data_IF_470362389286
#
_entry.id   IF_470362389286
#
_cell.length_a   1.000
_cell.length_b   1.000
_cell.length_c   1.000
_cell.angle_alpha   90.00
_cell.angle_beta   90.00
_cell.angle_gamma   90.00
#
_symmetry.space_group_name_H-M   'P 1'
#
loop_
_entity.id
_entity.type
_entity.pdbx_description
1 polymer ?
#
# COMPACT_ATOMS: atom_id res chain seq x y z
N UNK A 1 -7.00 12.74 1.01
CA UNK A 1 -6.83 12.95 2.88
C UNK A 1 -6.47 11.63 3.34
N UNK A 2 -5.09 11.47 3.76
CA UNK A 2 -4.62 11.05 4.57
C UNK A 2 -4.74 10.80 5.87
N UNK A 3 -4.26 9.66 7.21
CA UNK A 3 -4.40 9.51 8.01
C UNK A 3 -4.73 10.37 8.80
N UNK A 4 -3.59 11.31 8.53
CA UNK A 4 -3.35 12.37 9.36
C UNK A 4 -3.49 13.81 9.12
N UNK A 5 -4.23 13.94 7.89
CA UNK A 5 -4.67 14.99 7.44
C UNK A 5 -6.11 15.83 7.93
N UNK A 6 -6.26 16.81 8.93
CA UNK A 6 -7.79 17.25 8.75
C UNK A 6 -8.51 17.73 7.51
N UNK A 7 -9.57 18.09 8.05
CA UNK A 7 -10.59 18.64 6.71
C UNK A 7 -10.09 20.03 6.71
N UNK A 8 -9.42 20.86 7.21
CA UNK A 8 -8.83 22.31 7.00
C UNK A 8 -7.75 22.33 6.39
N UNK A 9 -6.88 20.99 5.92
CA UNK A 9 -5.34 20.84 5.48
C UNK A 9 -5.40 21.84 3.81
N UNK A 10 -4.58 22.76 3.93
CA UNK A 10 -4.82 23.80 2.41
C UNK A 10 -4.47 22.79 1.52
N UNK A 11 -3.76 21.58 1.41
CA UNK A 11 -4.18 20.34 0.32
C UNK A 11 -5.63 20.54 -0.28
N UNK A 12 -6.42 20.20 0.51
CA UNK A 12 -8.22 19.76 -0.19
C UNK A 12 -8.42 21.10 -1.03
N UNK A 13 -8.15 22.00 -0.50
CA UNK A 13 -8.46 23.61 -1.34
C UNK A 13 -7.84 23.41 -3.16
N UNK A 14 -6.82 23.08 -2.97
CA UNK A 14 -6.17 22.07 -4.23
C UNK A 14 -7.32 21.34 -5.44
N UNK A 15 -7.98 20.78 -4.11
CA UNK A 15 -8.94 19.59 -5.24
C UNK A 15 -10.32 20.43 -5.61
N UNK A 16 -10.57 21.40 -4.99
CA UNK A 16 -11.31 22.39 -5.18
C UNK A 16 -11.50 23.12 -5.96
N UNK A 17 -9.93 23.95 -6.06
CA UNK A 17 -9.92 25.02 -7.26
C UNK A 17 -9.11 24.24 -8.57
N UNK A 18 -9.11 23.01 -8.47
CA UNK A 18 -8.69 22.54 -9.56
C UNK A 18 -10.14 21.99 -10.32
N UNK A 19 -11.26 21.38 -9.66
CA UNK A 19 -12.40 20.93 -10.07
C UNK A 19 -13.48 22.04 -10.98
N UNK A 20 -13.46 23.25 -9.59
CA UNK A 20 -13.86 24.86 -10.28
C UNK A 20 -13.13 24.79 -11.53
N UNK A 21 -11.87 25.42 -11.61
CA UNK A 21 -11.19 25.16 -13.17
C UNK A 21 -11.69 24.25 -14.10
N UNK A 22 -11.57 23.07 -13.73
CA UNK A 22 -11.30 22.25 -15.04
C UNK A 22 -13.47 22.51 -15.07
N UNK A 23 -13.99 22.49 -14.10
CA UNK A 23 -15.43 22.54 -14.72
C UNK A 23 -15.86 23.54 -15.14
N UNK A 24 -15.27 24.40 -15.31
CA UNK A 24 -15.89 25.97 -15.76
C UNK A 24 -14.75 26.63 -16.82
N UNK A 25 -13.81 26.60 -17.15
CA UNK A 25 -13.21 26.59 -17.74
C UNK A 25 -12.79 25.60 -19.39
N UNK A 26 -12.56 24.09 -19.04
CA UNK A 26 -12.63 23.54 -19.73
C UNK A 26 -13.79 22.39 -20.01
N UNK A 27 -14.35 22.35 -19.58
CA UNK A 27 -15.73 21.97 -19.30
C UNK A 27 -16.00 20.61 -20.18
N UNK A 28 -15.45 19.43 -19.39
CA UNK A 28 -15.38 18.18 -20.23
C UNK A 28 -16.64 17.41 -20.20
N UNK A 29 -16.66 16.38 -20.98
CA UNK A 29 -17.92 15.41 -20.84
C UNK A 29 -17.92 14.68 -19.19
N UNK A 30 -16.29 14.41 -18.80
CA UNK A 30 -16.18 13.83 -17.49
C UNK A 30 -14.96 14.58 -16.67
N UNK A 31 -14.63 14.41 -15.90
CA UNK A 31 -13.75 14.68 -14.76
C UNK A 31 -13.68 14.01 -13.93
N UNK A 32 -12.42 13.42 -13.21
CA UNK A 32 -12.57 12.29 -12.40
C UNK A 32 -11.09 12.69 -11.61
N UNK A 33 -10.90 11.68 -10.56
CA UNK A 33 -9.92 11.79 -9.61
C UNK A 33 -9.79 10.76 -8.23
N UNK A 34 -8.78 10.92 -7.97
CA UNK A 34 -8.66 9.51 -6.90
C UNK A 34 -8.14 10.66 -5.38
N UNK A 35 -8.95 9.81 -4.36
CA UNK A 35 -8.00 10.03 -2.81
C UNK A 35 -8.04 8.93 -2.21
N UNK A 36 -7.91 8.95 -0.80
CA UNK A 36 -8.13 8.06 0.09
C UNK A 36 -9.10 8.30 0.79
N UNK A 37 -9.51 6.63 1.36
CA UNK A 37 -11.07 6.53 2.03
C UNK A 37 -11.66 7.28 2.71
N UNK A 38 -11.09 8.52 3.60
CA UNK A 38 -11.75 9.75 3.95
C UNK A 38 -12.16 10.50 3.65
N UNK A 39 -12.35 10.80 1.72
CA UNK A 39 -12.62 11.61 1.30
C UNK A 39 -14.64 11.12 1.66
N UNK A 40 -14.35 9.64 1.45
CA UNK A 40 -15.85 9.16 1.54
C UNK A 40 -16.32 8.81 2.97
N UNK A 41 -15.74 9.66 3.73
CA UNK A 41 -16.19 9.53 5.25
C UNK A 41 -16.52 10.81 5.95
N UNK A 42 -17.17 10.75 7.36
CA UNK A 42 -17.37 12.00 7.69
C UNK A 42 -16.51 13.36 7.98
N UNK A 43 -15.38 12.89 8.22
CA UNK A 43 -14.17 13.67 8.07
C UNK A 43 -13.81 14.64 6.41
N UNK A 44 -14.12 13.61 5.23
CA UNK A 44 -14.44 13.95 4.08
C UNK A 44 -15.69 14.93 3.57
N UNK A 45 -16.51 14.63 4.56
CA UNK A 45 -17.74 15.57 4.01
C UNK A 45 -17.59 17.01 3.78
N UNK A 46 -16.89 18.19 5.04
CA UNK A 46 -17.29 18.95 4.14
C UNK A 46 -16.37 19.42 3.10
N UNK A 47 -15.32 18.66 2.42
CA UNK A 47 -14.64 18.82 0.55
C UNK A 47 -15.90 18.59 -0.12
N UNK A 48 -16.41 16.95 0.12
CA UNK A 48 -17.50 16.81 -0.54
C UNK A 48 -18.48 17.87 -0.91
N UNK A 49 -18.95 18.27 0.37
CA UNK A 49 -20.12 19.27 -0.33
C UNK A 49 -19.82 20.46 -1.30
N UNK A 50 -18.52 20.87 -1.11
CA UNK A 50 -17.99 21.84 -1.54
C UNK A 50 -17.72 21.53 -2.78
N UNK A 51 -17.17 20.07 -3.46
CA UNK A 51 -17.16 19.72 -4.27
C UNK A 51 -18.73 19.81 -5.03
N UNK A 52 -19.25 19.54 -4.37
CA UNK A 52 -21.02 18.81 -5.14
C UNK A 52 -21.52 20.49 -5.57
N UNK A 53 -21.15 21.26 -4.35
CA UNK A 53 -21.91 22.73 -5.02
C UNK A 53 -21.37 23.16 -6.40
N UNK A 54 -19.55 22.76 -6.19
CA UNK A 54 -18.78 23.29 -7.93
C UNK A 54 -19.68 22.43 -9.08
N UNK A 55 -20.33 21.10 -8.76
CA UNK A 55 -20.58 20.26 -9.47
C UNK A 55 -21.94 20.98 -10.27
N UNK A 56 -22.92 21.40 -9.32
CA UNK A 56 -23.89 21.90 -9.70
C UNK A 56 -24.19 23.68 -10.00
N UNK A 57 -22.93 23.94 -9.46
CA UNK A 57 -22.98 25.43 -10.36
C UNK A 57 -22.46 25.42 -11.74
N UNK A 58 -21.83 24.00 -12.34
CA UNK A 58 -21.30 24.15 -13.71
C UNK A 58 -22.33 23.16 -14.09
N UNK A 59 -22.99 22.74 -13.90
CA UNK A 59 -24.09 21.79 -14.73
C UNK A 59 -23.70 20.11 -14.72
N UNK A 60 -22.78 19.95 -13.45
CA UNK A 60 -22.35 18.61 -13.40
C UNK A 60 -23.00 17.58 -12.54
N UNK A 61 -23.17 16.63 -12.48
CA UNK A 61 -23.63 15.24 -11.69
C UNK A 61 -22.16 14.94 -10.79
N UNK A 62 -22.10 15.34 -9.53
CA UNK A 62 -21.04 14.46 -8.64
C UNK A 62 -21.55 13.39 -7.84
N UNK A 63 -20.39 12.23 -8.46
CA UNK A 63 -20.97 10.69 -7.66
C UNK A 63 -19.23 10.50 -7.11
N UNK A 64 -19.55 9.59 -6.24
CA UNK A 64 -18.27 8.82 -5.52
C UNK A 64 -18.06 7.16 -5.89
N UNK A 65 -17.50 6.85 -6.13
CA UNK A 65 -17.00 5.11 -6.21
C UNK A 65 -15.98 4.76 -4.91
N UNK A 66 -16.34 4.15 -4.54
CA UNK A 66 -15.32 3.71 -3.17
C UNK A 66 -15.11 1.68 -3.51
N UNK A 67 -13.77 1.54 -3.22
CA UNK A 67 -13.20 0.13 -4.07
C UNK A 67 -12.09 0.09 -2.74
N UNK A 68 -12.28 -1.35 -3.21
CA UNK A 68 -10.69 -2.20 -2.34
C UNK A 68 -9.92 -2.90 -3.52
N UNK A 69 -8.59 -2.42 -3.24
CA UNK A 69 -7.63 -3.09 -4.21
C UNK A 69 -8.07 -4.77 -4.33
N UNK A 70 -8.08 -5.56 -3.10
CA UNK A 70 -8.82 -7.03 -3.43
C UNK A 70 -9.38 -7.20 -3.88
N UNK A 71 -10.41 -6.79 -4.72
CA UNK A 71 -11.47 -6.58 -5.61
C UNK A 71 -11.02 -6.76 -6.63
N UNK A 72 -9.63 -6.44 -7.39
CA UNK A 72 -9.27 -6.01 -8.72
C UNK A 72 -8.17 -6.74 -8.48
N UNK A 73 -8.45 -7.65 -8.12
CA UNK A 73 -7.08 -9.16 -8.20
C UNK A 73 -5.50 -9.03 -7.29
N UNK A 74 -5.72 -7.85 -6.62
CA UNK A 74 -4.67 -7.36 -5.71
C UNK A 74 -4.27 -8.19 -4.46
N UNK A 75 -3.26 -8.40 -3.96
CA UNK A 75 -2.86 -9.16 -2.78
C UNK A 75 -2.37 -8.19 -2.01
N UNK A 76 -2.87 -6.90 -2.24
CA UNK A 76 -2.50 -5.63 -0.93
C UNK A 76 -3.77 -4.71 -0.72
N UNK A 77 -3.92 -4.88 0.91
CA UNK A 77 -5.30 -3.81 1.08
C UNK A 77 -5.01 -2.58 1.12
N UNK A 78 -5.44 -1.92 -0.35
CA UNK A 78 -5.63 -0.66 -0.35
C UNK A 78 -6.61 -0.12 -1.24
N UNK A 79 -7.60 0.35 -0.03
CA UNK A 79 -8.84 0.97 -0.15
C UNK A 79 -8.84 2.26 -0.78
N UNK A 80 -9.20 2.61 -2.23
CA UNK A 80 -9.88 4.10 -2.79
C UNK A 80 -10.80 4.64 -2.89
N UNK A 81 -10.74 5.56 -2.91
CA UNK A 81 -11.87 6.75 -3.55
C UNK A 81 -11.99 7.19 -4.57
N UNK A 82 -12.47 7.54 -5.39
CA UNK A 82 -13.08 7.59 -6.59
C UNK A 82 -13.69 8.57 -6.73
N UNK A 83 -14.18 10.03 -6.88
CA UNK A 83 -14.69 10.74 -7.61
C UNK A 83 -15.10 11.39 -8.99
N UNK A 84 -15.90 11.68 -9.02
CA UNK A 84 -16.60 12.02 -11.08
C UNK A 84 -17.54 13.24 -10.58
N UNK A 85 -17.15 13.60 -11.72
CA UNK A 85 -17.92 14.66 -12.44
C UNK A 85 -18.84 14.67 -13.86
N UNK A 86 -19.87 14.09 -13.56
CA UNK A 86 -20.48 13.54 -15.14
C UNK A 86 -21.14 15.20 -15.76
N UNK A 87 -21.27 15.43 -16.76
CA UNK A 87 -21.88 16.73 -17.55
C UNK A 87 -23.09 16.33 -17.45
N UNK A 88 -24.23 17.13 -16.90
CA UNK A 88 -25.37 16.61 -16.97
C UNK A 88 -25.97 15.76 -15.86
N UNK A 89 -27.72 15.31 -15.85
CA UNK A 89 -27.77 15.14 -14.49
C UNK A 89 -27.70 13.66 -14.43
N UNK A 90 -27.03 12.73 -15.33
CA UNK A 90 -26.67 11.39 -15.26
C UNK A 90 -26.02 10.87 -14.54
N UNK A 91 -26.20 10.01 -13.76
CA UNK A 91 -24.30 8.94 -13.26
C UNK A 91 -24.45 7.50 -13.88
N UNK A 92 -23.87 7.46 -14.43
CA UNK A 92 -23.67 5.67 -14.69
C UNK A 92 -23.35 4.64 -13.95
N UNK A 93 -24.19 3.52 -14.03
CA UNK A 93 -24.24 2.55 -12.64
C UNK A 93 -22.59 1.73 -13.17
N UNK A 94 -21.87 1.78 -11.86
CA UNK A 94 -20.81 1.13 -12.15
C UNK A 94 -20.64 -0.69 -12.14
N UNK A 95 -20.47 -1.35 -12.88
CA UNK A 95 -20.26 -2.87 -13.08
C UNK A 95 -19.55 -3.45 -11.77
N UNK A 96 -20.16 -3.83 -11.02
CA UNK A 96 -19.82 -4.76 -9.89
C UNK A 96 -18.41 -6.03 -10.23
N UNK A 97 -17.28 -5.61 -9.92
CA UNK A 97 -16.30 -6.23 -10.24
C UNK A 97 -15.30 -7.27 -8.86
N UNK A 98 -15.13 -8.19 -9.10
CA UNK A 98 -14.60 -9.10 -7.48
C UNK A 98 -13.48 -10.16 -8.48
N UNK A 99 -12.47 -9.88 -8.65
CA UNK A 99 -11.69 -10.54 -9.25
C UNK A 99 -10.58 -11.26 -7.90
N UNK A 100 -10.93 -12.37 -7.05
CA UNK A 100 -10.09 -12.91 -6.38
C UNK A 100 -8.34 -12.68 -6.69
N UNK A 101 -7.87 -11.84 -5.43
CA UNK A 101 -6.32 -11.82 -5.27
C UNK A 101 -5.50 -13.36 -5.05
N UNK A 102 -4.54 -13.25 -5.87
CA UNK A 102 -3.55 -14.66 -6.01
C UNK A 102 -2.88 -14.40 -4.41
N UNK A 103 -2.25 -15.16 -3.90
CA UNK A 103 -1.37 -14.78 -2.35
C UNK A 103 -0.09 -13.80 -3.00
N UNK A 104 0.46 -13.22 -1.93
CA UNK A 104 1.10 -12.55 -2.51
C UNK A 104 2.84 -12.92 -2.58
N UNK A 105 3.04 -14.37 -2.02
CA UNK A 105 3.91 -15.16 -1.94
C UNK A 105 4.32 -15.24 -3.70
N UNK A 106 3.24 -15.81 -3.61
CA UNK A 106 3.02 -16.19 -5.27
C UNK A 106 3.32 -15.29 -6.43
N UNK A 107 2.90 -13.88 -6.05
CA UNK A 107 2.98 -13.09 -7.33
C UNK A 107 4.39 -12.83 -6.83
N UNK A 108 5.24 -12.36 -6.09
CA UNK A 108 6.40 -12.51 -6.10
C UNK A 108 6.88 -13.40 -6.42
N UNK A 109 6.90 -15.00 -6.39
CA UNK A 109 7.47 -16.04 -7.16
C UNK A 109 7.16 -16.15 -8.51
N UNK A 110 6.05 -15.37 -8.73
CA UNK A 110 5.96 -15.19 -10.63
C UNK A 110 6.49 -14.16 -11.49
N UNK A 111 7.43 -13.62 -10.13
CA UNK A 111 8.36 -12.25 -11.52
C UNK A 111 9.80 -12.93 -11.99
N UNK A 112 9.67 -13.11 -13.05
CA UNK A 112 10.94 -13.29 -14.00
C UNK A 112 12.17 -12.39 -14.01
N UNK A 113 12.98 -12.32 -12.92
CA UNK A 113 14.43 -11.32 -12.35
C UNK A 113 14.97 -11.31 -14.17
N UNK A 114 14.87 -10.62 -14.96
CA UNK A 114 15.51 -10.75 -16.38
C UNK A 114 17.10 -9.90 -15.88
N UNK A 115 18.38 -10.69 -16.17
CA UNK A 115 19.28 -9.79 -15.95
C UNK A 115 19.82 -8.84 -16.69
N UNK A 116 18.82 -8.73 -18.01
CA UNK A 116 18.87 -7.60 -18.98
C UNK A 116 18.31 -6.13 -18.55
N UNK A 117 16.72 -6.30 -17.59
CA UNK A 117 16.37 -5.49 -17.03
C UNK A 117 16.96 -4.84 -15.89
N UNK A 118 17.50 -3.65 -15.48
CA UNK A 118 17.83 -2.96 -14.96
C UNK A 118 16.90 -3.28 -13.32
N UNK A 119 15.46 -3.15 -13.39
CA UNK A 119 14.95 -3.17 -12.30
C UNK A 119 15.05 -4.28 -11.61
N UNK A 120 15.29 -5.12 -12.48
CA UNK A 120 15.27 -6.66 -11.76
C UNK A 120 16.92 -7.03 -11.00
N UNK A 121 17.69 -6.03 -11.82
CA UNK A 121 18.88 -5.82 -10.53
C UNK A 121 19.00 -5.30 -9.39
N UNK A 122 18.43 -4.41 -9.29
CA UNK A 122 18.33 -3.07 -8.09
C UNK A 122 17.53 -4.27 -6.78
N UNK A 123 18.32 -4.50 -5.41
CA UNK A 123 16.85 -5.05 -4.09
C UNK A 123 16.73 -3.14 -3.57
N UNK A 124 15.51 -3.52 -3.62
CA UNK A 124 14.89 -2.46 -2.33
C UNK A 124 15.50 -2.30 -1.00
N UNK A 125 16.46 -3.54 -1.04
CA UNK A 125 17.07 -3.24 0.71
C UNK A 125 18.38 -4.30 0.38
N UNK A 126 19.65 -3.96 0.42
CA UNK A 126 21.01 -4.57 0.19
C UNK A 126 21.30 -5.55 1.02
N UNK A 127 20.56 -5.16 2.50
CA UNK A 127 20.81 -6.06 3.36
C UNK A 127 20.34 -7.54 3.43
N UNK A 128 20.27 -8.21 4.13
CA UNK A 128 19.43 -9.82 4.32
C UNK A 128 18.55 -9.86 5.11
N UNK A 129 17.34 -10.38 5.06
CA UNK A 129 16.33 -10.18 6.01
C UNK A 129 16.64 -10.56 7.50
N UNK A 130 17.91 -11.71 7.46
CA UNK A 130 18.28 -12.49 8.45
C UNK A 130 19.24 -11.93 9.78
N UNK A 131 19.20 -11.14 8.57
CA UNK A 131 20.36 -9.97 9.17
C UNK A 131 19.41 -8.46 10.35
N UNK A 132 18.62 -9.00 10.05
CA UNK A 132 17.36 -7.97 11.23
C UNK A 132 18.02 -8.77 12.31
N UNK A 133 18.06 -7.61 13.50
CA UNK A 133 18.35 -8.73 15.00
C UNK A 133 17.14 -8.80 15.49
N UNK A 134 15.50 -8.61 15.26
CA UNK A 134 14.38 -9.19 15.47
C UNK A 134 14.14 -10.16 14.66
N UNK A 135 14.24 -10.46 13.68
CA UNK A 135 14.37 -11.57 12.64
C UNK A 135 15.17 -12.88 13.15
N UNK A 136 16.17 -12.28 13.10
CA UNK A 136 17.28 -12.98 13.96
C UNK A 136 17.02 -13.75 15.20
N UNK A 137 16.41 -13.00 16.10
CA UNK A 137 16.12 -14.00 17.56
C UNK A 137 14.84 -14.40 16.96
N UNK A 138 13.91 -14.29 15.73
CA UNK A 138 12.74 -15.29 15.96
C UNK A 138 13.46 -16.37 15.39
N UNK A 139 14.18 -16.63 14.54
CA UNK A 139 14.68 -17.41 13.81
C UNK A 139 15.82 -18.46 14.85
N UNK A 140 16.60 -17.90 15.41
CA UNK A 140 17.56 -18.66 16.27
C UNK A 140 17.13 -19.17 17.53
N UNK A 141 16.01 -18.48 17.89
CA UNK A 141 15.58 -18.49 19.99
C UNK A 141 13.73 -19.21 19.46
N UNK A 142 13.05 -18.46 18.92
CA UNK A 142 11.57 -18.80 19.14
C UNK A 142 11.55 -20.43 17.96
N UNK A 143 11.90 -20.05 17.11
CA UNK A 143 12.30 -21.24 15.90
C UNK A 143 13.39 -22.44 16.05
N UNK A 144 14.02 -22.25 17.00
CA UNK A 144 14.86 -23.07 17.33
C UNK A 144 16.10 -23.48 15.85
N UNK A 145 16.23 -22.21 15.50
CA UNK A 145 17.64 -22.60 14.13
C UNK A 145 17.04 -22.62 12.88
N UNK A 146 16.24 -22.61 12.81
CA UNK A 146 15.68 -22.29 11.42
C UNK A 146 15.78 -21.63 10.20
N UNK A 147 16.06 -21.70 8.90
CA UNK A 147 16.51 -20.98 7.81
C UNK A 147 14.97 -19.97 7.79
N UNK A 148 15.40 -18.95 7.14
CA UNK A 148 14.25 -17.95 6.03
C UNK A 148 13.81 -18.63 5.16
N UNK A 149 13.83 -19.47 4.46
CA UNK A 149 13.04 -20.74 3.58
C UNK A 149 11.83 -21.04 4.41
N UNK A 150 12.65 -21.88 5.64
CA UNK A 150 11.49 -22.85 6.68
C UNK A 150 10.44 -22.29 7.01
N UNK A 151 11.37 -20.67 7.42
CA UNK A 151 10.15 -20.26 8.48
C UNK A 151 9.04 -19.21 7.13
N UNK A 152 9.31 -18.82 6.42
CA UNK A 152 8.76 -18.77 5.54
C UNK A 152 7.69 -19.54 4.76
N UNK A 153 8.24 -20.65 4.92
CA UNK A 153 6.97 -22.15 3.85
C UNK A 153 5.89 -22.08 5.86
N UNK A 154 6.41 -22.26 6.94
CA UNK A 154 5.88 -22.62 7.92
C UNK A 154 4.74 -21.28 8.31
N UNK A 155 4.62 -20.25 8.12
CA UNK A 155 3.78 -19.18 8.31
C UNK A 155 2.50 -19.29 7.53
N UNK A 156 1.18 -19.33 7.93
CA UNK A 156 0.18 -19.47 6.90
C UNK A 156 -0.26 -17.87 6.78
N UNK A 157 -0.01 -16.91 7.23
CA UNK A 157 -0.57 -15.48 7.01
C UNK A 157 0.82 -14.72 6.88
N UNK A 158 0.56 -13.21 6.10
CA UNK A 158 2.05 -12.63 6.06
C UNK A 158 2.15 -11.79 7.21
N UNK A 159 3.13 -12.15 7.82
CA UNK A 159 3.78 -11.94 8.98
C UNK A 159 4.67 -10.77 9.43
N UNK A 160 4.68 -9.91 9.85
CA UNK A 160 5.78 -8.75 10.58
C UNK A 160 6.06 -9.22 11.37
N UNK A 161 7.79 -9.40 11.66
CA UNK A 161 8.54 -9.63 12.77
C UNK A 161 8.44 -9.59 14.57
N UNK A 162 7.86 -7.99 14.20
CA UNK A 162 7.86 -7.67 15.59
C UNK A 162 6.41 -8.07 15.93
N UNK A 163 5.70 -8.43 15.45
CA UNK A 163 4.09 -8.60 15.50
C UNK A 163 4.26 -10.20 15.98
N UNK A 164 5.24 -11.01 15.47
CA UNK A 164 5.31 -12.35 15.61
C UNK A 164 6.01 -12.62 17.51
N UNK A 165 6.83 -11.57 17.19
CA UNK A 165 7.69 -11.21 18.66
C UNK A 165 6.41 -11.21 19.74
N UNK A 166 5.54 -10.56 19.11
CA UNK A 166 3.84 -10.30 20.51
C UNK A 166 3.56 -11.06 20.57
N UNK A 167 2.98 -12.37 20.15
CA UNK A 167 2.06 -13.00 19.84
C UNK A 167 2.97 -14.60 20.34
N UNK A 168 4.58 -14.43 20.90
CA UNK A 168 4.88 -15.64 21.02
C UNK A 168 6.03 -15.45 22.20
N UNK A 169 5.91 -14.06 22.48
CA UNK A 169 7.41 -13.57 23.70
C UNK A 169 6.95 -11.84 23.79
N UNK A 170 7.45 -11.74 25.31
CA UNK A 170 8.13 -9.98 25.39
C UNK A 170 9.14 -9.84 25.43
N UNK A 171 9.20 -8.42 24.69
CA UNK A 171 10.07 -7.41 24.31
C UNK A 171 11.01 -7.48 25.48
N UNK A 172 10.64 -7.89 27.11
CA UNK A 172 12.04 -8.12 27.84
C UNK A 172 12.88 -8.98 27.56
N UNK A 173 12.30 -10.48 27.25
CA UNK A 173 13.01 -11.17 26.72
C UNK A 173 14.02 -11.23 25.62
N UNK A 174 13.29 -10.61 24.54
CA UNK A 174 13.93 -9.91 23.50
C UNK A 174 15.16 -9.02 23.61
N UNK A 175 15.29 -7.91 24.51
CA UNK A 175 15.97 -7.02 24.97
C UNK A 175 17.33 -7.98 25.49
N UNK A 176 17.21 -9.02 26.86
CA UNK A 176 17.86 -10.25 27.05
C UNK A 176 19.30 -10.84 26.27
N UNK A 177 18.38 -11.70 25.23
CA UNK A 177 19.47 -12.04 24.27
C UNK A 177 19.80 -11.04 23.37
N UNK A 178 19.03 -9.76 22.98
CA UNK A 178 19.92 -8.71 22.16
C UNK A 178 21.29 -8.52 22.94
N UNK A 179 21.42 -7.84 24.23
CA UNK A 179 22.51 -7.89 24.90
C UNK A 179 23.69 -9.01 24.82
N UNK A 180 22.92 -10.01 24.78
CA UNK A 180 24.16 -11.30 24.64
C UNK A 180 24.34 -11.64 24.11
N UNK A 181 23.86 -10.84 21.86
CA UNK A 181 24.01 -11.11 21.01
C UNK A 181 24.93 -10.00 20.36
N UNK A 182 25.18 -8.76 21.50
CA UNK A 182 26.07 -7.26 21.46
C UNK A 182 24.99 -6.18 20.46
N UNK A 183 23.58 -6.72 20.85
CA UNK A 183 22.77 -5.74 20.17
C UNK A 183 22.24 -4.53 20.54
N UNK A 184 23.06 -3.82 21.53
CA UNK A 184 22.66 -3.22 22.55
C UNK A 184 21.72 -1.89 22.62
N UNK A 185 22.05 -1.36 21.20
CA UNK A 185 21.48 0.04 20.81
C UNK A 185 19.98 -0.87 20.52
N UNK A 186 19.40 -2.15 20.10
CA UNK A 186 18.40 -2.69 19.84
C UNK A 186 17.69 -3.11 21.06
N UNK A 187 18.28 -3.76 22.19
CA UNK A 187 18.05 -4.18 23.55
C UNK A 187 17.02 -2.55 24.30
N UNK A 188 18.06 -1.28 24.12
CA UNK A 188 17.46 -0.40 24.64
C UNK A 188 15.94 0.03 23.95
N UNK A 189 15.97 -0.60 22.75
CA UNK A 189 14.22 -0.11 21.87
C UNK A 189 13.46 -1.21 22.58
N UNK A 190 14.03 -2.55 22.49
CA UNK A 190 12.83 -3.22 23.44
C UNK A 190 12.86 -2.44 25.05
N UNK A 191 13.46 -2.57 25.34
CA UNK A 191 12.70 -1.83 26.75
C UNK A 191 12.18 -1.03 26.98
N UNK A 192 12.71 -0.05 25.89
CA UNK A 192 11.62 1.12 26.03
C UNK A 192 9.77 1.01 25.32
N UNK A 193 9.96 -0.36 24.61
CA UNK A 193 8.57 -1.11 24.17
C UNK A 193 7.62 -1.83 25.00
N UNK A 194 8.55 -2.35 25.69
CA UNK A 194 8.15 -3.36 26.90
C UNK A 194 7.27 -2.44 28.09
N UNK A 195 8.27 -1.00 28.22
CA UNK A 195 7.37 -0.53 29.47
C UNK A 195 6.67 -0.09 29.02
N UNK A 196 6.41 0.87 27.49
CA UNK A 196 5.16 1.59 26.96
C UNK A 196 3.96 0.46 26.24
N UNK A 197 4.19 -0.74 25.91
CA UNK A 197 3.24 -1.73 26.10
C UNK A 197 2.64 -2.02 27.18
N UNK A 198 3.11 -2.58 28.06
CA UNK A 198 2.99 -2.99 29.76
C UNK A 198 2.02 -1.26 30.57
N UNK A 199 2.07 -0.22 29.96
CA UNK A 199 1.38 1.15 30.31
C UNK A 199 0.23 1.30 29.58
N UNK A 200 -0.29 0.34 28.50
CA UNK A 200 -1.22 0.57 27.40
C UNK A 200 -0.87 0.94 26.25
N UNK A 201 -0.06 1.60 25.75
CA UNK A 201 0.19 2.49 24.54
C UNK A 201 0.46 1.36 23.63
N UNK A 202 0.96 2.20 22.62
CA UNK A 202 0.90 1.40 21.41
C UNK A 202 2.28 1.58 20.57
N UNK A 203 3.73 1.21 19.93
CA UNK A 203 4.23 0.86 19.12
C UNK A 203 4.37 0.99 18.07
N UNK A 204 5.46 1.41 17.14
CA UNK A 204 5.42 1.58 15.72
C UNK A 204 5.74 0.09 15.52
N UNK A 205 5.23 -0.97 14.52
CA UNK A 205 6.21 -1.94 14.31
C UNK A 205 6.64 -1.63 13.06
N UNK A 206 7.88 -1.55 13.17
CA UNK A 206 8.85 -1.04 11.55
C UNK A 206 10.14 -2.93 11.98
N UNK A 207 9.82 -3.48 10.91
CA UNK A 207 10.74 -5.01 10.71
C UNK A 207 10.78 -5.21 9.33
N UNK A 208 11.40 -6.96 9.45
CA UNK A 208 10.96 -7.38 7.79
C UNK A 208 9.60 -7.77 8.26
N UNK A 209 9.25 -7.61 6.78
CA UNK A 209 7.77 -8.52 6.36
C UNK A 209 7.90 -9.67 5.61
N UNK A 210 7.23 -11.00 6.20
CA UNK A 210 7.75 -12.13 5.58
C UNK A 210 6.22 -12.67 4.78
N UNK A 211 6.10 -12.13 3.63
CA UNK A 211 4.64 -12.37 2.59
C UNK A 211 4.55 -13.56 2.66
N UNK A 212 3.11 -14.12 2.29
CA UNK A 212 2.18 -15.20 2.79
C UNK A 212 0.79 -14.66 1.48
N UNK A 213 -0.32 -14.60 2.30
CA UNK A 213 -1.48 -14.02 1.42
C UNK A 213 -1.59 -12.90 1.07
N UNK A 214 -1.51 -11.86 1.87
CA UNK A 214 -1.83 -10.61 1.26
C UNK A 214 -1.45 -9.60 2.32
N UNK A 215 -0.63 -8.17 1.86
CA UNK A 215 -0.07 -7.09 2.59
C UNK A 215 -0.89 -6.16 2.90
N UNK A 216 -0.78 -5.03 4.02
CA UNK A 216 -1.77 -4.13 3.92
C UNK A 216 -0.59 -3.45 2.76
N UNK A 217 -1.45 -2.07 2.54
CA UNK A 217 -0.77 -0.91 1.82
C UNK A 217 0.34 -0.69 1.54
N UNK A 218 0.74 -0.44 -0.01
CA UNK A 218 2.65 -0.45 -0.23
C UNK A 218 2.29 1.65 0.67
N UNK A 219 3.16 2.08 1.57
CA UNK A 219 3.12 3.15 1.85
C UNK A 219 4.67 3.28 2.05
N UNK A 220 5.59 5.11 1.78
CA UNK A 220 6.64 4.92 1.92
C UNK A 220 7.77 4.11 1.54
N UNK A 221 8.58 3.28 2.56
CA UNK A 221 9.79 2.58 2.17
C UNK A 221 9.16 1.02 2.23
N UNK A 222 8.07 0.49 2.34
CA UNK A 222 7.30 -0.62 3.02
C UNK A 222 7.71 -1.55 2.05
N UNK A 223 8.30 -1.56 0.58
CA UNK A 223 9.19 -2.43 -0.50
C UNK A 223 10.87 -2.62 0.35
N UNK A 224 11.27 -1.47 1.06
CA UNK A 224 12.38 -2.09 2.18
C UNK A 224 12.08 -2.95 3.15
N UNK A 225 11.14 -3.26 3.30
CA UNK A 225 10.90 -4.21 3.94
C UNK A 225 10.68 -5.69 3.94
N UNK A 226 9.90 -5.48 2.88
CA UNK A 226 8.96 -6.96 2.27
C UNK A 226 10.10 -8.11 2.01
N UNK A 227 10.44 -9.44 2.84
CA UNK A 227 11.62 -10.21 2.11
C UNK A 227 10.93 -10.88 0.92
N UNK A 228 12.22 -11.97 0.22
CA UNK A 228 11.54 -12.74 -0.76
C UNK A 228 11.34 -13.73 -0.20
N UNK A 229 10.13 -14.64 -0.22
CA UNK A 229 9.51 -15.72 0.44
C UNK A 229 10.27 -16.75 0.27
N UNK A 230 11.24 -17.18 -0.65
CA UNK A 230 12.21 -18.28 -1.01
C UNK A 230 13.61 -18.15 -0.64
N UNK A 231 13.74 -16.89 -1.11
CA UNK A 231 15.12 -16.25 -0.58
C UNK A 231 15.80 -15.06 0.35
N UNK A 232 16.77 -15.16 1.18
CA UNK A 232 17.13 -14.58 1.73
C UNK A 232 17.83 -12.62 1.46
N UNK A 233 16.91 -12.90 1.00
CA UNK A 233 17.24 -11.14 0.48
C UNK A 233 15.49 -10.26 0.56
N UNK A 234 15.62 -9.11 0.49
CA UNK A 234 14.26 -8.33 0.37
C UNK A 234 14.43 -8.48 -1.50
N UNK A 235 12.75 -7.50 -1.66
CA UNK A 235 12.46 -7.77 -3.08
C UNK A 235 13.54 -6.67 -4.00
N UNK A 236 13.36 -7.44 -5.27
CA UNK A 236 13.91 -6.36 -6.50
C UNK A 236 12.79 -5.18 -6.53
N UNK A 237 13.17 -4.41 -7.24
CA UNK A 237 12.59 -2.87 -7.80
C UNK A 237 11.70 -3.43 -9.12
N UNK A 238 11.65 -4.19 -9.52
CA UNK A 238 11.00 -5.14 -10.31
C UNK A 238 9.96 -6.07 -9.71
N UNK A 239 10.29 -6.75 -8.77
CA UNK A 239 9.26 -7.61 -7.90
C UNK A 239 8.11 -6.26 -7.22
N UNK A 240 8.78 -5.37 -6.21
CA UNK A 240 7.49 -4.53 -6.19
C UNK A 240 6.49 -3.98 -6.64
N UNK A 241 7.57 -3.46 -8.25
CA UNK A 241 7.16 -3.00 -9.10
C UNK A 241 5.45 -3.94 -9.56
N UNK A 242 5.76 -5.42 -9.76
CA UNK A 242 4.79 -6.34 -10.36
C UNK A 242 3.73 -6.11 -9.24
N UNK A 243 4.10 -6.02 -7.60
CA UNK A 243 2.94 -6.04 -6.80
C UNK A 243 2.00 -4.96 -7.02
N UNK A 244 2.09 -3.84 -7.57
CA UNK A 244 1.50 -2.47 -8.20
C UNK A 244 1.03 -2.75 -9.34
N UNK A 245 1.12 -4.09 -9.95
CA UNK A 245 0.36 -4.36 -11.39
C UNK A 245 1.23 -3.16 -12.63
N UNK A 246 2.54 -2.44 -12.03
CA UNK A 246 3.08 -1.89 -13.04
C UNK A 246 3.71 -2.53 -14.55
N UNK A 247 3.43 -2.51 -15.80
CA UNK A 247 3.59 -3.14 -16.62
C UNK A 247 5.16 -3.61 -16.70
N UNK A 248 5.52 -4.81 -17.04
CA UNK A 248 6.54 -5.91 -17.19
C UNK A 248 8.01 -4.97 -17.82
N UNK A 249 7.51 -3.92 -18.68
CA UNK A 249 8.48 -2.74 -19.74
C UNK A 249 8.74 -1.46 -18.79
N UNK A 250 7.70 -0.77 -17.71
CA UNK A 250 8.10 -0.05 -16.74
C UNK A 250 9.06 0.02 -16.22
N UNK A 251 9.81 1.49 -16.24
CA UNK A 251 11.35 1.98 -16.23
C UNK A 251 11.40 2.97 -15.12
N UNK A 252 11.69 3.20 -14.06
CA UNK A 252 11.97 4.13 -13.45
C UNK A 252 13.00 4.69 -13.40
N UNK A 253 13.06 6.00 -13.52
CA UNK A 253 14.43 7.13 -13.78
C UNK A 253 15.42 6.98 -12.71
N UNK A 254 15.25 6.82 -11.52
CA UNK A 254 15.66 6.60 -10.23
C UNK A 254 15.07 6.00 -9.48
N UNK A 255 15.60 4.86 -9.55
CA UNK A 255 14.57 3.20 -9.02
C UNK A 255 14.39 3.56 -7.41
N UNK A 256 16.05 3.62 -6.61
CA UNK A 256 16.49 3.93 -5.39
C UNK A 256 15.14 4.88 -4.63
N UNK A 257 15.31 5.93 -5.40
CA UNK A 257 14.91 6.87 -5.49
C UNK A 257 13.31 7.48 -5.74
N UNK A 258 12.93 6.52 -6.43
CA UNK A 258 11.06 6.64 -6.57
C UNK A 258 10.61 5.43 -6.16
N UNK A 259 11.18 4.69 -5.25
CA UNK A 259 10.38 3.95 -4.18
C UNK A 259 9.30 4.52 -3.85
N UNK A 260 9.56 5.32 -3.09
CA UNK A 260 8.33 6.00 -2.37
C UNK A 260 7.29 6.33 -3.23
N UNK A 261 7.69 7.24 -4.46
CA UNK A 261 6.56 7.25 -5.34
C UNK A 261 5.90 6.58 -5.52
N UNK A 262 6.45 5.20 -6.36
CA UNK A 262 5.53 4.33 -6.69
C UNK A 262 4.54 3.82 -5.72
N UNK A 263 5.14 4.14 -4.45
CA UNK A 263 3.95 3.28 -2.96
C UNK A 263 3.04 4.64 -3.15
N UNK A 264 2.88 5.52 -3.62
CA UNK A 264 1.64 6.69 -3.39
C UNK A 264 0.89 6.33 -4.71
N UNK A 265 1.54 5.64 -5.90
CA UNK A 265 0.49 5.48 -6.60
C UNK A 265 -0.52 4.61 -6.51
N UNK A 266 -1.85 4.39 -7.27
CA UNK A 266 -3.04 4.00 -7.45
C UNK A 266 -2.49 2.53 -8.25
N UNK A 267 -3.00 1.20 -7.95
CA UNK A 267 -2.35 0.34 -8.15
C UNK A 267 -2.77 -0.09 -9.99
N UNK A 268 -2.69 -0.48 -11.03
CA UNK A 268 -2.97 -0.38 -12.51
C UNK A 268 -4.16 -0.91 -12.35
N UNK A 269 -4.68 -2.37 -11.73
CA UNK A 269 -5.70 -3.07 -11.86
C UNK A 269 -6.97 -1.95 -11.45
N UNK A 270 -6.83 -1.51 -10.09
CA UNK A 270 -7.40 -0.74 -9.35
C UNK A 270 -7.91 0.54 -9.87
N UNK A 271 -7.11 1.02 -10.97
CA UNK A 271 -7.45 2.16 -11.74
C UNK A 271 -8.13 1.90 -13.09
N UNK A 272 -8.35 0.62 -13.63
CA UNK A 272 -8.35 0.22 -15.03
C UNK A 272 -9.62 0.01 -15.01
N UNK A 273 -10.49 -0.22 -13.63
CA UNK A 273 -12.00 -0.59 -13.85
C UNK A 273 -12.71 0.38 -13.65
N UNK A 274 -12.55 1.70 -12.86
CA UNK A 274 -13.16 3.33 -13.62
C UNK A 274 -12.88 3.90 -14.45
N UNK A 275 -11.80 3.53 -14.53
CA UNK A 275 -11.42 4.32 -15.98
C UNK A 275 -11.76 3.63 -17.78
N UNK A 276 -12.56 2.25 -17.70
CA UNK A 276 -13.13 1.38 -18.26
C UNK A 276 -14.34 1.51 -18.47
N UNK A 277 -14.68 2.17 -17.40
CA UNK A 277 -16.16 2.44 -17.05
C UNK A 277 -16.76 4.48 -17.64
N UNK A 278 -15.90 5.07 -17.23
CA UNK A 278 -15.78 6.50 -17.70
C UNK A 278 -15.60 6.40 -19.72
N UNK A 279 -15.37 5.53 -20.07
CA UNK A 279 -14.73 4.77 -21.26
C UNK A 279 -15.92 4.17 -21.94
N UNK A 280 -16.62 3.58 -21.15
CA UNK A 280 -17.79 3.17 -21.50
C UNK A 280 -18.83 4.18 -21.58
N UNK A 281 -19.48 4.55 -20.54
CA UNK A 281 -19.67 5.80 -20.57
C UNK A 281 -20.04 6.69 -22.44
N UNK A 282 -18.68 7.19 -21.84
CA UNK A 282 -18.40 8.00 -23.10
C UNK A 282 -18.65 7.45 -25.05
N UNK A 283 -18.48 6.38 -24.82
CA UNK A 283 -19.26 5.66 -26.30
C UNK A 283 -20.16 5.30 -26.09
N UNK A 284 -21.37 6.11 -24.73
CA UNK A 284 -22.80 5.29 -24.82
C UNK A 284 -23.17 3.97 -24.73
N UNK A 285 -22.32 3.43 -24.08
CA UNK A 285 -21.98 1.70 -23.91
C UNK A 285 -22.91 1.52 -22.75
N UNK A 286 -22.70 2.62 -21.62
CA UNK A 286 -23.21 2.88 -20.33
C UNK A 286 -24.74 3.52 -19.94
N UNK A 287 -25.68 3.23 -19.82
CA UNK A 287 -26.73 3.88 -19.15
C UNK A 287 -26.84 4.92 -17.66
#
# INVERSE_FOLDING_TARGET
LSPSASSNNPANDWMVKSAEYVLSEMSPKVFWGENAPRLASKMGAPVVKRLRKIADENGYTFSIFKTKSLLHGLSQVRDRTFYFFWKGDTVPLFEYINIPPTMIADDIRAVVNDKNDPMSQILCNEKKPSDDPYYKFILDSIEGGITHKEFAAKITKTTNVQDYIEEHTTYNKVAEWMREHGYDNVARKCDRAYHKLKAGGNIMRKGVEIPKDKIGAFVGHMPTSIAHPDEDRFLTVREAMSLMKLPNDYQMINAKRSLNHMCQNVPVTTAEHPAAMVKKYLEGKLD
#
